data_IF_117059523202
#
_entry.id   IF_117059523202
#
_cell.length_a   1.000
_cell.length_b   1.000
_cell.length_c   1.000
_cell.angle_alpha   90.00
_cell.angle_beta   90.00
_cell.angle_gamma   90.00
#
_symmetry.space_group_name_H-M   'P 1'
#
loop_
_entity.id
_entity.type
_entity.pdbx_description
1 polymer ?
#
# COMPACT_ATOMS: atom_id res chain seq x y z
N UNK A 1 -4.18 -8.54 15.82
CA UNK A 1 -3.98 -9.18 14.20
C UNK A 1 -2.69 -8.23 13.89
N UNK A 2 -1.35 -8.92 12.64
CA UNK A 2 -0.77 -8.25 12.32
C UNK A 2 -1.64 -7.46 10.98
N UNK A 3 -0.55 -6.74 10.63
CA UNK A 3 -1.23 -5.61 9.41
C UNK A 3 0.17 -5.67 8.47
N UNK A 4 -0.36 -5.47 6.82
CA UNK A 4 0.81 -5.09 5.90
C UNK A 4 -0.02 -3.56 5.56
N UNK A 5 0.81 -2.92 4.88
CA UNK A 5 0.60 -1.85 3.59
C UNK A 5 1.40 -1.84 2.91
N UNK A 6 0.71 -2.59 1.16
CA UNK A 6 1.54 -2.09 0.32
C UNK A 6 0.76 -2.18 -1.11
N UNK A 7 1.39 -1.12 -1.48
CA UNK A 7 1.05 -0.77 -3.45
C UNK A 7 1.17 -1.77 -4.53
N UNK A 8 1.68 -2.77 -3.83
CA UNK A 8 2.34 -3.34 -4.90
C UNK A 8 1.53 -4.91 -5.44
N UNK A 9 1.10 -4.24 -7.20
CA UNK A 9 -0.21 -5.00 -7.52
C UNK A 9 0.16 -6.41 -7.74
N UNK A 10 1.19 -6.91 -7.54
CA UNK A 10 1.85 -8.19 -8.09
C UNK A 10 1.36 -8.93 -6.63
N UNK A 11 0.69 -8.21 -5.76
CA UNK A 11 0.21 -9.20 -4.36
C UNK A 11 -1.17 -9.14 -3.69
N UNK A 12 -1.39 -8.48 -4.81
CA UNK A 12 -2.71 -7.99 -4.53
C UNK A 12 -3.72 -9.22 -5.52
N UNK A 13 -5.06 -9.49 -4.33
CA UNK A 13 -6.22 -10.90 -4.97
C UNK A 13 -7.15 -9.63 -5.93
N UNK A 14 -7.02 -8.72 -5.56
CA UNK A 14 -8.05 -7.88 -6.48
C UNK A 14 -7.28 -6.70 -7.09
N UNK A 15 -6.79 -6.65 -8.14
CA UNK A 15 -5.74 -5.87 -9.29
C UNK A 15 -5.85 -3.99 -8.62
N UNK A 16 -7.23 -4.08 -8.61
CA UNK A 16 -7.98 -2.28 -8.45
C UNK A 16 -7.36 -1.83 -7.40
N UNK A 17 -6.92 -2.79 -6.30
CA UNK A 17 -6.91 -2.49 -4.77
C UNK A 17 -5.36 -1.97 -4.42
N UNK A 18 -4.64 -2.20 -6.01
CA UNK A 18 -3.14 -1.58 -5.83
C UNK A 18 -3.08 -0.74 -7.08
N UNK A 19 -2.48 0.24 -6.64
CA UNK A 19 -1.95 1.47 -7.83
C UNK A 19 -1.02 2.00 -7.44
N UNK A 20 -0.24 2.64 -8.36
CA UNK A 20 1.13 3.58 -8.01
C UNK A 20 1.03 4.32 -9.92
N UNK A 21 1.52 5.53 -9.23
CA UNK A 21 1.71 6.71 -10.36
C UNK A 21 2.84 5.69 -11.09
N UNK A 22 3.13 6.49 -12.50
CA UNK A 22 4.00 5.95 -13.49
C UNK A 22 5.05 6.24 -12.90
N UNK A 23 6.52 5.73 -12.63
CA UNK A 23 7.85 5.86 -12.39
C UNK A 23 7.93 5.50 -11.05
N UNK A 24 6.83 5.37 -10.36
CA UNK A 24 6.63 5.22 -9.34
C UNK A 24 7.01 3.49 -9.21
N UNK A 25 8.11 3.04 -7.57
CA UNK A 25 8.41 1.68 -7.25
C UNK A 25 7.28 1.41 -6.62
N UNK A 26 6.76 0.09 -6.32
CA UNK A 26 6.25 -0.19 -5.34
C UNK A 26 7.34 -0.27 -3.81
N UNK A 27 6.30 -0.52 -2.63
CA UNK A 27 6.28 -0.52 -1.44
C UNK A 27 5.54 -1.40 -1.06
N UNK A 28 6.38 -1.91 0.47
CA UNK A 28 5.62 -3.05 0.86
C UNK A 28 6.07 -3.01 2.19
N UNK A 29 5.12 -2.41 3.47
CA UNK A 29 5.39 -2.76 4.82
C UNK A 29 6.30 -3.85 5.71
N UNK A 30 5.91 -4.90 5.13
CA UNK A 30 6.07 -6.04 5.26
C UNK A 30 5.46 -6.19 6.71
N UNK A 31 5.02 -7.57 7.35
CA UNK A 31 4.24 -7.84 8.72
C UNK A 31 4.08 -6.96 9.39
N UNK A 32 3.61 -6.09 9.88
CA UNK A 32 3.46 -5.39 11.15
C UNK A 32 2.54 -5.80 12.40
N UNK A 33 3.20 -6.09 13.38
CA UNK A 33 2.51 -6.69 14.83
C UNK A 33 2.06 -5.15 15.70
N UNK A 34 0.90 -5.65 16.53
CA UNK A 34 0.92 -4.27 17.22
C UNK A 34 2.01 -3.33 18.04
N UNK A 35 2.11 -2.23 17.92
CA UNK A 35 3.23 -1.34 18.29
C UNK A 35 4.21 -0.82 17.74
N UNK A 36 4.28 -2.13 16.35
CA UNK A 36 4.90 -1.70 15.51
C UNK A 36 4.85 -0.49 14.25
N UNK A 37 5.66 0.43 13.50
CA UNK A 37 5.19 1.00 13.00
C UNK A 37 6.28 1.18 11.17
N UNK A 38 5.67 1.54 10.19
CA UNK A 38 6.46 1.83 8.87
C UNK A 38 6.52 3.18 8.63
N UNK A 39 7.53 3.43 8.23
CA UNK A 39 7.38 4.97 7.42
C UNK A 39 7.80 4.50 5.65
N UNK A 40 7.39 5.61 4.97
CA UNK A 40 7.63 5.44 3.60
C UNK A 40 7.33 6.91 2.85
N UNK A 41 8.60 7.10 2.33
CA UNK A 41 9.11 8.61 1.60
C UNK A 41 8.28 8.38 0.26
N UNK A 42 7.08 9.33 -0.45
CA UNK A 42 6.90 9.20 -1.59
C UNK A 42 7.71 10.56 -2.32
N UNK A 43 8.34 9.92 -3.66
CA UNK A 43 9.42 10.71 -4.62
C UNK A 43 8.55 11.39 -5.58
N UNK A 44 7.37 10.45 -6.16
CA UNK A 44 6.43 10.35 -6.63
C UNK A 44 5.47 11.08 -6.78
N UNK A 45 5.31 12.34 -7.50
CA UNK A 45 3.60 12.75 -7.02
C UNK A 45 2.69 12.03 -7.94
N UNK A 46 1.39 11.87 -7.31
CA UNK A 46 0.28 11.19 -8.23
C UNK A 46 -0.28 10.37 -7.01
N UNK A 47 -1.04 9.64 -7.55
CA UNK A 47 -2.30 8.99 -6.77
C UNK A 47 -1.82 7.42 -6.53
N UNK A 48 -1.47 6.90 -5.66
CA UNK A 48 -1.31 5.40 -5.03
C UNK A 48 -2.33 4.79 -4.20
N UNK A 49 -2.88 3.85 -4.56
CA UNK A 49 -3.67 3.38 -3.50
C UNK A 49 -2.68 1.54 -3.17
N UNK A 50 -3.19 1.55 -1.51
CA UNK A 50 -2.48 0.49 -0.95
C UNK A 50 -3.47 -0.51 -0.52
N UNK A 51 -3.18 -1.47 0.48
CA UNK A 51 -3.77 -2.75 0.68
C UNK A 51 -3.17 -3.28 2.25
N UNK A 52 -4.20 -4.16 2.67
CA UNK A 52 -3.40 -4.56 3.86
C UNK A 52 -3.69 -6.58 3.26
N UNK A 53 -2.60 -7.19 2.61
CA UNK A 53 -2.80 -8.31 2.21
C UNK A 53 -3.50 -9.35 2.99
N UNK A 54 -3.59 -9.46 4.04
CA UNK A 54 -4.26 -11.07 5.27
C UNK A 54 -5.70 -9.56 5.21
N UNK A 55 -6.14 -8.81 5.46
CA UNK A 55 -7.38 -8.38 4.91
C UNK A 55 -8.49 -7.65 3.95
N UNK A 56 -7.45 -7.49 3.00
CA UNK A 56 -7.77 -6.72 1.42
C UNK A 56 -9.28 -7.54 1.14
N UNK A 57 -9.59 -8.45 1.35
CA UNK A 57 -11.13 -8.99 1.18
C UNK A 57 -12.44 -8.35 2.10
N UNK A 58 -11.58 -8.17 3.28
CA UNK A 58 -12.43 -7.08 4.27
C UNK A 58 -12.62 -5.77 4.12
N UNK A 59 -11.74 -5.02 2.73
CA UNK A 59 -11.80 -3.54 2.93
C UNK A 59 -10.75 -3.11 3.45
N UNK A 60 -9.93 -3.44 3.35
CA UNK A 60 -8.89 -2.70 4.32
C UNK A 60 -8.24 -2.29 2.97
N UNK A 61 -8.47 -1.27 2.24
CA UNK A 61 -7.16 -0.54 1.33
C UNK A 61 -7.39 1.52 1.75
N UNK A 62 -6.53 1.84 1.41
CA UNK A 62 -6.47 2.78 1.53
C UNK A 62 -5.90 3.70 0.03
N UNK A 63 -6.15 5.23 0.34
CA UNK A 63 -5.47 6.06 -1.01
C UNK A 63 -4.92 7.04 -0.33
N UNK A 64 -4.04 7.37 -1.13
CA UNK A 64 -2.68 8.76 -0.89
C UNK A 64 -2.84 9.43 -2.24
N UNK A 65 -3.02 10.78 -2.12
CA UNK A 65 -2.39 11.42 -3.06
C UNK A 65 -0.74 12.77 -2.39
N UNK A 66 -0.08 12.50 -3.43
CA UNK A 66 1.05 13.26 -3.32
C UNK A 66 0.74 14.40 -4.10
N UNK A 67 1.19 15.13 -3.70
CA UNK A 67 1.18 16.43 -4.53
C UNK A 67 2.43 16.83 -4.29
N UNK A 68 3.19 18.23 -5.75
CA UNK A 68 4.34 18.89 -5.47
C UNK A 68 4.41 19.91 -4.27
#
# INVERSE_FOLDING_TARGET
MPHTLTDDPTKAAKPSDAALPSGAQAWDSGQLNGGQSFSHTFDTPGDYTYFCIPHESLGMVGHITVTP
#
